data_IF_210724637327
#
_entry.id   IF_210724637327
#
_cell.length_a   1.000
_cell.length_b   1.000
_cell.length_c   1.000
_cell.angle_alpha   90.00
_cell.angle_beta   90.00
_cell.angle_gamma   90.00
#
_symmetry.space_group_name_H-M   'P 1'
#
loop_
_entity.id
_entity.type
_entity.pdbx_description
1 polymer ?
#
# COMPACT_ATOMS: atom_id res chain seq x y z
N UNK A 1 -19.79 -0.51 -13.46
CA UNK A 1 -19.43 -2.08 -12.96
C UNK A 1 -19.50 -2.60 -11.49
N UNK A 2 -20.87 -3.10 -10.94
CA UNK A 2 -21.53 -3.32 -10.03
C UNK A 2 -20.26 -3.79 -8.85
N UNK A 3 -20.28 -3.43 -7.75
CA UNK A 3 -19.41 -4.08 -6.50
C UNK A 3 -20.12 -5.34 -6.32
N UNK A 4 -19.47 -6.63 -6.01
CA UNK A 4 -19.71 -7.09 -5.28
C UNK A 4 -20.22 -7.18 -3.73
N UNK A 5 -19.21 -6.16 -3.62
CA UNK A 5 -19.56 -5.42 -1.76
C UNK A 5 -21.28 -4.40 -2.06
N UNK A 6 -21.39 -4.51 -2.56
CA UNK A 6 -22.63 -3.35 -3.12
C UNK A 6 -24.12 -4.20 -2.71
N UNK A 7 -24.19 -5.61 -2.70
CA UNK A 7 -25.45 -6.48 -2.41
C UNK A 7 -24.53 -6.88 -0.74
N UNK A 8 -26.13 -7.76 -0.18
CA UNK A 8 -25.76 -8.06 1.21
C UNK A 8 -25.39 -9.73 1.06
N UNK A 9 -23.85 -9.76 1.60
CA UNK A 9 -23.41 -10.99 1.72
C UNK A 9 -23.94 -11.42 2.99
N UNK A 10 -24.17 -12.69 2.82
CA UNK A 10 -24.52 -13.41 3.69
C UNK A 10 -22.66 -14.81 4.20
N UNK A 11 -22.98 -14.56 5.54
CA UNK A 11 -22.14 -15.35 5.89
C UNK A 11 -22.52 -17.06 5.53
N UNK A 12 -21.39 -17.91 5.31
CA UNK A 12 -22.23 -19.22 4.53
C UNK A 12 -22.55 -20.23 6.07
N UNK A 13 -21.84 -19.98 7.33
CA UNK A 13 -21.63 -20.55 8.72
C UNK A 13 -22.80 -19.98 9.24
N UNK A 14 -23.30 -19.04 9.28
CA UNK A 14 -24.42 -18.10 10.17
C UNK A 14 -25.24 -17.79 9.74
N UNK A 15 -25.60 -17.86 8.30
CA UNK A 15 -26.69 -16.51 7.51
C UNK A 15 -26.89 -15.78 8.13
N UNK A 16 -25.71 -15.10 8.88
CA UNK A 16 -25.84 -13.56 9.15
C UNK A 16 -25.29 -12.45 7.81
N UNK A 17 -26.01 -11.26 8.08
CA UNK A 17 -25.24 -10.48 6.63
C UNK A 17 -24.00 -9.98 7.40
N UNK A 18 -22.94 -9.92 6.41
CA UNK A 18 -21.47 -9.54 6.50
C UNK A 18 -21.31 -7.85 6.32
N UNK A 19 -20.45 -7.64 7.75
CA UNK A 19 -20.11 -6.48 7.68
C UNK A 19 -18.93 -6.23 7.05
N UNK A 20 -18.76 -4.51 6.06
CA UNK A 20 -17.64 -4.07 5.42
C UNK A 20 -16.39 -3.51 6.61
N UNK A 21 -15.45 -3.87 6.32
CA UNK A 21 -14.55 -3.48 6.97
C UNK A 21 -13.26 -3.17 6.38
N UNK A 22 -12.24 -2.38 6.78
CA UNK A 22 -10.81 -1.98 5.72
C UNK A 22 -9.77 -3.37 6.64
N UNK A 23 -9.24 -3.81 6.15
CA UNK A 23 -8.04 -4.54 6.90
C UNK A 23 -6.97 -3.95 6.06
N UNK A 24 -6.05 -3.42 7.31
CA UNK A 24 -4.86 -2.96 6.97
C UNK A 24 -3.41 -4.69 6.95
N UNK A 25 -3.06 -5.01 5.56
CA UNK A 25 -1.65 -5.53 5.48
C UNK A 25 -0.78 -4.85 5.03
N UNK A 26 0.36 -4.76 5.27
CA UNK A 26 2.01 -4.28 5.26
C UNK A 26 1.37 -3.32 4.64
N UNK A 27 1.06 -1.90 5.15
CA UNK A 27 0.28 -0.75 4.36
C UNK A 27 -0.61 -0.62 3.74
N UNK A 28 -1.17 -1.72 3.18
CA UNK A 28 -2.15 -2.09 2.11
C UNK A 28 -3.43 -1.81 2.72
N UNK A 29 -4.48 -0.88 2.08
CA UNK A 29 -5.84 -0.67 2.80
C UNK A 29 -6.73 -1.67 1.64
N UNK A 30 -6.83 -2.91 2.72
CA UNK A 30 -8.26 -4.23 1.67
C UNK A 30 -9.61 -3.65 2.01
N UNK A 31 -10.11 -3.84 1.54
CA UNK A 31 -11.41 -4.12 1.82
C UNK A 31 -12.24 -5.12 1.85
N UNK A 32 -12.62 -5.53 3.20
CA UNK A 32 -13.29 -6.72 3.20
C UNK A 32 -15.10 -6.72 3.77
N UNK A 33 -15.33 -8.18 3.85
CA UNK A 33 -16.44 -8.40 4.34
C UNK A 33 -16.01 -9.44 5.62
N UNK A 34 -16.66 -8.81 6.54
CA UNK A 34 -15.99 -9.47 8.38
C UNK A 34 -17.41 -10.11 8.94
N UNK A 35 -17.60 -11.29 8.64
CA UNK A 35 -18.78 -12.13 9.72
C UNK A 35 -18.97 -11.66 10.97
N UNK A 36 -19.88 -11.07 11.29
CA UNK A 36 -20.03 -10.29 13.08
C UNK A 36 -20.15 -11.25 14.16
N UNK A 37 -19.90 -12.72 13.72
CA UNK A 37 -19.50 -13.66 14.89
C UNK A 37 -18.01 -14.18 14.46
N UNK A 38 -17.58 -13.14 13.30
CA UNK A 38 -15.92 -13.59 13.57
C UNK A 38 -15.61 -14.72 12.82
N UNK A 39 -16.37 -15.87 12.12
CA UNK A 39 -15.72 -17.40 11.16
C UNK A 39 -15.70 -16.97 10.06
N UNK A 40 -15.94 -15.94 9.32
CA UNK A 40 -15.62 -15.82 7.97
C UNK A 40 -15.20 -14.38 7.60
N UNK A 41 -13.95 -13.95 6.64
CA UNK A 41 -13.30 -13.08 6.30
C UNK A 41 -13.22 -12.51 4.93
N UNK A 42 -13.98 -11.52 4.08
CA UNK A 42 -13.69 -12.22 2.51
C UNK A 42 -13.34 -11.27 2.16
N UNK A 43 -12.32 -10.89 1.30
CA UNK A 43 -11.69 -9.77 0.61
C UNK A 43 -12.15 -10.00 -0.78
N UNK A 44 -11.76 -7.94 -1.36
CA UNK A 44 -12.58 -8.13 -2.72
C UNK A 44 -11.58 -8.42 -3.37
N UNK A 45 -12.12 -9.29 -4.36
CA UNK A 45 -10.78 -9.99 -5.28
C UNK A 45 -10.27 -9.22 -6.45
N UNK A 46 -10.19 -7.51 -6.57
CA UNK A 46 -9.30 -6.88 -7.16
C UNK A 46 -8.36 -6.06 -6.35
N UNK A 47 -8.37 -5.76 -4.74
CA UNK A 47 -7.81 -5.48 -3.91
C UNK A 47 -7.23 -6.79 -3.95
N UNK A 48 -6.99 -7.91 -3.72
CA UNK A 48 -6.46 -9.10 -4.05
C UNK A 48 -5.55 -9.10 -4.72
N UNK A 49 -6.12 -8.90 -6.01
CA UNK A 49 -4.84 -9.28 -7.09
C UNK A 49 -3.68 -8.10 -7.07
N UNK A 50 -4.35 -6.72 -6.50
CA UNK A 50 -3.25 -5.32 -6.00
C UNK A 50 -2.45 -5.71 -5.33
N UNK A 51 -2.72 -6.62 -4.20
CA UNK A 51 -1.90 -6.97 -3.14
C UNK A 51 -0.83 -8.18 -3.19
N UNK A 52 -0.74 -9.09 -4.33
CA UNK A 52 -0.18 -9.82 -5.14
C UNK A 52 0.46 -9.40 -5.70
N UNK A 53 0.51 -8.63 -6.60
CA UNK A 53 1.22 -7.65 -7.70
C UNK A 53 2.28 -6.77 -6.80
N UNK A 54 1.71 -6.11 -5.82
CA UNK A 54 3.05 -5.18 -4.92
C UNK A 54 3.63 -6.31 -3.93
N UNK A 55 3.39 -7.71 -3.98
CA UNK A 55 4.29 -8.25 -2.93
C UNK A 55 5.45 -8.64 -4.30
N UNK A 56 4.84 -9.10 -5.20
CA UNK A 56 5.86 -9.57 -6.40
C UNK A 56 7.14 -8.26 -6.69
N UNK A 57 6.32 -7.36 -6.40
CA UNK A 57 7.55 -6.02 -6.87
C UNK A 57 8.27 -5.93 -5.55
N UNK A 58 7.44 -5.81 -4.53
CA UNK A 58 8.38 -5.89 -2.75
C UNK A 58 9.74 -6.76 -2.63
N UNK A 59 9.39 -7.90 -3.59
CA UNK A 59 10.39 -8.76 -3.22
C UNK A 59 11.53 -9.10 -4.65
N UNK A 60 11.18 -7.86 -5.79
CA UNK A 60 12.10 -7.77 -6.34
C UNK A 60 13.10 -7.06 -6.53
N UNK A 61 14.10 -7.29 -7.09
CA UNK A 61 15.61 -6.62 -6.65
C UNK A 61 15.62 -5.76 -8.29
N UNK A 62 16.14 -4.48 -8.28
CA UNK A 62 16.25 -3.55 -9.55
C UNK A 62 17.97 -3.29 -9.29
N UNK A 63 18.37 -3.74 -10.21
CA UNK A 63 20.30 -3.17 -10.81
C UNK A 63 19.62 -1.85 -11.50
N UNK A 64 20.36 -0.70 -11.06
CA UNK A 64 20.12 0.34 -11.76
C UNK A 64 21.49 1.24 -10.94
N UNK A 65 21.75 1.86 -12.90
CA UNK A 65 22.95 2.83 -12.45
C UNK A 65 23.17 4.35 -11.85
N UNK A 66 24.20 4.30 -10.78
CA UNK A 66 24.34 6.00 -10.79
C UNK A 66 24.66 6.60 -11.95
N UNK A 67 24.16 7.84 -12.03
CA UNK A 67 24.75 8.91 -13.17
C UNK A 67 24.89 10.05 -12.43
N UNK A 68 26.10 10.91 -12.27
CA UNK A 68 26.49 12.37 -12.05
C UNK A 68 25.42 12.93 -13.10
N UNK A 69 25.11 13.77 -12.19
CA UNK A 69 24.12 15.20 -12.63
C UNK A 69 24.25 16.68 -11.89
N UNK A 70 25.30 17.36 -12.01
CA UNK A 70 25.68 18.41 -11.86
C UNK A 70 26.91 17.59 -10.45
N UNK A 71 26.54 18.51 -9.52
CA UNK A 71 27.45 17.99 -8.59
C UNK A 71 26.55 17.20 -7.76
N UNK A 72 26.04 16.21 -8.32
CA UNK A 72 25.39 15.18 -7.19
C UNK A 72 24.70 13.73 -8.29
N UNK A 73 24.66 12.86 -6.93
CA UNK A 73 24.38 11.49 -7.87
C UNK A 73 22.90 11.45 -8.40
N UNK A 74 22.50 11.06 -9.42
CA UNK A 74 20.87 10.67 -9.49
C UNK A 74 20.84 9.04 -9.62
N UNK A 75 19.90 8.11 -9.12
CA UNK A 75 19.39 7.20 -9.09
C UNK A 75 18.32 6.90 -9.94
N UNK A 76 18.42 6.17 -11.06
CA UNK A 76 16.96 5.66 -11.63
C UNK A 76 15.92 5.04 -11.26
N UNK A 77 14.68 5.87 -11.02
CA UNK A 77 13.80 4.36 -10.32
C UNK A 77 12.91 3.65 -11.91
N UNK A 78 13.46 2.90 -12.01
CA UNK A 78 11.85 1.77 -12.54
C UNK A 78 11.02 2.01 -12.97
N UNK A 79 10.09 2.36 -13.89
CA UNK A 79 9.25 2.63 -14.56
C UNK A 79 7.68 2.11 -13.35
N UNK A 80 8.45 0.94 -13.35
CA UNK A 80 7.25 -0.28 -12.79
C UNK A 80 7.03 0.20 -11.03
N UNK A 81 7.67 0.65 -10.42
CA UNK A 81 7.97 0.71 -9.25
C UNK A 81 6.84 2.44 -9.25
N UNK A 82 7.12 3.38 -10.35
CA UNK A 82 6.51 4.77 -10.45
C UNK A 82 5.46 4.33 -10.55
N UNK A 83 5.12 3.76 -11.51
CA UNK A 83 3.42 3.35 -12.10
C UNK A 83 2.89 2.40 -10.79
N UNK A 84 3.20 1.76 -10.16
CA UNK A 84 2.52 0.74 -9.42
C UNK A 84 2.27 2.28 -8.40
N UNK A 85 3.00 2.68 -7.82
CA UNK A 85 2.69 3.87 -6.46
C UNK A 85 1.67 4.91 -7.48
N UNK A 86 1.49 5.16 -8.56
CA UNK A 86 0.53 5.92 -9.08
C UNK A 86 -0.62 5.51 -9.33
N UNK A 87 -0.75 4.10 -9.41
CA UNK A 87 -1.77 3.32 -9.26
C UNK A 87 -2.69 3.07 -7.97
N UNK A 88 -2.02 3.39 -6.95
CA UNK A 88 -2.17 3.14 -5.48
C UNK A 88 -2.72 4.94 -5.05
N UNK A 89 -2.00 5.57 -5.56
CA UNK A 89 -2.27 7.22 -5.45
C UNK A 89 -2.31 7.93 -6.73
N UNK A 90 -3.57 8.42 -6.73
CA UNK A 90 -4.21 8.90 -7.87
C UNK A 90 -3.51 10.71 -7.77
N UNK A 91 -2.08 10.96 -7.38
CA UNK A 91 -1.47 12.47 -7.55
C UNK A 91 -0.43 12.12 -6.90
N UNK A 92 0.28 12.18 -8.68
CA UNK A 92 1.94 12.69 -8.69
C UNK A 92 1.96 14.25 -8.36
N UNK A 93 3.14 14.51 -7.40
CA UNK A 93 3.80 15.80 -7.55
C UNK A 93 4.26 15.59 -6.09
N UNK A 94 4.96 14.63 -5.43
CA UNK A 94 5.62 14.29 -4.53
C UNK A 94 7.41 14.55 -4.10
N UNK A 95 7.20 15.59 -3.10
CA UNK A 95 8.99 15.25 -2.96
C UNK A 95 9.45 14.16 -2.05
N UNK A 96 10.53 13.66 -2.26
CA UNK A 96 11.19 12.44 -1.30
C UNK A 96 12.02 13.12 -0.60
N UNK A 97 12.36 12.32 0.82
CA UNK A 97 13.38 12.58 1.76
C UNK A 97 14.52 11.14 1.33
N UNK A 98 15.72 11.76 1.06
CA UNK A 98 16.49 10.11 1.31
C UNK A 98 17.65 10.64 2.47
N UNK A 99 17.12 9.53 2.72
CA UNK A 99 18.06 9.05 4.30
C UNK A 99 19.17 8.41 4.14
N UNK A 100 20.60 8.46 4.59
CA UNK A 100 21.35 6.96 5.06
C UNK A 100 21.13 6.40 6.10
N UNK A 101 20.85 5.51 6.26
CA UNK A 101 20.40 4.58 7.94
C UNK A 101 21.60 3.81 7.91
N UNK A 102 21.91 3.31 7.84
CA UNK A 102 23.42 2.50 8.06
C UNK A 102 24.56 2.20 6.40
N UNK A 103 26.04 1.65 6.87
CA UNK A 103 26.57 1.20 6.17
C UNK A 103 26.58 0.62 5.00
N UNK A 104 26.49 1.29 3.85
CA UNK A 104 25.66 0.62 2.45
C UNK A 104 24.23 1.21 2.19
N UNK A 105 23.66 1.41 3.16
CA UNK A 105 21.96 1.43 2.64
C UNK A 105 21.61 3.04 2.13
N UNK A 106 20.98 3.23 1.78
CA UNK A 106 20.10 5.03 1.29
C UNK A 106 18.93 4.30 1.66
N UNK A 107 17.63 5.02 1.91
CA UNK A 107 16.44 5.07 2.03
C UNK A 107 15.95 6.40 1.42
N UNK A 108 15.07 6.08 0.24
CA UNK A 108 14.06 6.96 0.15
C UNK A 108 13.01 6.83 0.38
N UNK A 109 11.91 7.89 1.26
CA UNK A 109 10.96 7.85 1.60
C UNK A 109 10.16 9.10 0.82
N UNK A 110 8.93 8.48 0.37
CA UNK A 110 7.79 9.26 -0.24
C UNK A 110 6.88 10.20 0.59
N UNK A 111 6.63 11.62 0.55
CA UNK A 111 6.22 12.17 1.50
C UNK A 111 4.82 12.02 2.09
N UNK A 112 3.93 11.44 1.11
CA UNK A 112 2.27 10.90 1.19
C UNK A 112 2.30 10.24 1.88
N UNK A 113 3.15 8.89 2.40
CA UNK A 113 3.10 8.05 2.87
C UNK A 113 2.73 8.36 4.52
N UNK A 114 3.18 9.54 4.87
CA UNK A 114 3.62 9.94 6.42
C UNK A 114 1.90 10.85 6.27
N UNK A 115 0.86 11.06 6.03
CA UNK A 115 -0.23 11.38 6.51
C UNK A 115 -1.38 10.32 7.32
N UNK A 116 -1.17 9.52 8.25
CA UNK A 116 -2.19 8.97 8.81
C UNK A 116 -2.56 10.22 9.95
N UNK A 117 -3.55 11.39 10.06
CA UNK A 117 -4.10 12.01 10.85
C UNK A 117 -3.87 11.10 12.30
N UNK A 118 -2.41 10.98 13.17
CA UNK A 118 -1.77 10.88 14.47
C UNK A 118 -1.06 11.41 15.06
N UNK A 119 -1.02 12.97 14.95
CA UNK A 119 -0.45 13.34 16.25
C UNK A 119 -1.21 13.43 17.14
N UNK A 120 -1.44 12.41 17.54
CA UNK A 120 -1.99 12.28 19.07
C UNK A 120 -0.75 12.54 19.91
N UNK A 121 -0.92 14.01 21.18
CA UNK A 121 -0.63 14.00 22.21
C UNK A 121 1.01 13.74 22.24
N UNK A 122 2.05 14.52 22.40
CA UNK A 122 2.98 14.53 22.84
C UNK A 122 2.55 15.12 24.44
N UNK A 123 2.03 14.52 25.06
CA UNK A 123 1.68 15.26 26.87
C UNK A 123 3.47 14.31 27.50
N UNK A 124 3.98 15.47 28.00
CA UNK A 124 4.59 16.21 28.66
C UNK A 124 4.66 17.68 29.11
#
# INVERSE_FOLDING_TARGET
MQDIFEHAVLCRKCGKVMQKAGVIRNGFHLRALVCPQGHDKLIHPADEQEYRKFKELSQKEFKVKMRIVGNSYAVSIPKEIVSFMQEQEKLMNDMVRLCFEESGKLSLTFDKLINPKQKEEENE
#
